data_IF_024552044252
#
_entry.id   IF_024552044252
#
_cell.length_a   1.000
_cell.length_b   1.000
_cell.length_c   1.000
_cell.angle_alpha   90.00
_cell.angle_beta   90.00
_cell.angle_gamma   90.00
#
_symmetry.space_group_name_H-M   'P 1'
#
loop_
_entity.id
_entity.type
_entity.pdbx_description
1 polymer ?
#
# COMPACT_ATOMS: atom_id res chain seq x y z
N UNK A 1 -65.81 31.45 46.00
CA UNK A 1 -64.45 30.59 46.26
C UNK A 1 -64.70 29.71 45.46
N UNK A 2 -64.54 29.40 43.94
CA UNK A 2 -64.31 28.56 43.12
C UNK A 2 -62.53 28.28 42.80
N UNK A 3 -62.36 27.16 43.32
CA UNK A 3 -61.10 26.11 43.07
C UNK A 3 -61.12 25.67 41.77
N UNK A 4 -60.00 25.70 41.15
CA UNK A 4 -59.54 25.13 39.90
C UNK A 4 -58.59 23.99 39.79
N UNK A 5 -60.04 23.37 39.41
CA UNK A 5 -58.86 21.98 39.98
C UNK A 5 -57.63 21.84 37.92
N UNK A 6 -56.12 21.90 38.21
CA UNK A 6 -55.25 21.50 37.47
C UNK A 6 -55.20 20.18 37.02
N UNK A 7 -55.81 19.76 35.86
CA UNK A 7 -55.45 18.36 35.19
C UNK A 7 -53.84 18.45 34.59
N UNK A 8 -53.18 17.02 35.41
CA UNK A 8 -52.19 16.53 34.34
C UNK A 8 -52.05 16.46 33.49
N UNK A 9 -50.71 16.92 32.92
CA UNK A 9 -50.59 16.52 31.44
C UNK A 9 -50.37 15.33 31.48
N UNK A 10 -50.56 14.85 29.86
CA UNK A 10 -50.38 13.14 29.24
C UNK A 10 -48.85 12.82 29.21
N UNK A 11 -48.74 11.54 29.64
CA UNK A 11 -47.17 11.15 29.66
C UNK A 11 -47.12 10.99 27.86
N UNK A 12 -45.92 11.89 27.22
CA UNK A 12 -45.05 11.38 25.66
C UNK A 12 -45.01 10.34 25.91
N UNK A 13 -45.91 9.27 25.08
CA UNK A 13 -45.67 7.99 24.74
C UNK A 13 -44.90 8.12 23.13
N UNK A 14 -43.69 8.15 23.22
CA UNK A 14 -42.64 7.84 21.57
C UNK A 14 -41.27 7.78 21.62
N UNK A 15 -40.50 7.82 22.30
CA UNK A 15 -39.46 8.17 22.33
C UNK A 15 -38.38 6.77 22.32
N UNK A 16 -38.60 5.75 23.23
CA UNK A 16 -38.11 4.44 23.32
C UNK A 16 -38.03 3.48 22.17
N UNK A 17 -39.38 4.05 21.42
CA UNK A 17 -39.03 2.91 20.00
C UNK A 17 -38.16 3.12 18.93
N UNK A 18 -37.93 4.66 19.09
CA UNK A 18 -36.83 4.92 17.66
C UNK A 18 -36.09 4.80 17.85
N UNK A 19 -35.42 4.73 19.46
CA UNK A 19 -33.81 5.07 19.89
C UNK A 19 -33.75 3.56 19.73
N UNK A 20 -34.33 3.02 19.97
CA UNK A 20 -34.41 0.61 19.98
C UNK A 20 -33.92 0.09 18.39
N UNK A 21 -34.99 1.29 17.72
CA UNK A 21 -34.51 0.63 15.94
C UNK A 21 -33.29 1.35 15.53
N UNK A 22 -33.20 2.39 15.72
CA UNK A 22 -31.93 2.95 15.91
C UNK A 22 -30.40 2.43 15.87
N UNK A 23 -30.55 1.46 17.23
CA UNK A 23 -29.34 0.90 17.99
C UNK A 23 -29.63 -0.33 17.34
N UNK A 24 -30.54 -0.78 16.67
CA UNK A 24 -30.60 -2.08 15.87
C UNK A 24 -30.10 -2.20 14.54
N UNK A 25 -30.24 -1.11 13.89
CA UNK A 25 -29.77 -0.44 12.74
C UNK A 25 -28.54 -0.21 12.53
N UNK A 26 -27.81 0.11 13.53
CA UNK A 26 -26.47 0.63 14.07
C UNK A 26 -25.62 -1.01 13.92
N UNK A 27 -26.12 -1.23 14.83
CA UNK A 27 -25.58 -2.87 15.59
C UNK A 27 -25.36 -3.91 14.34
N UNK A 28 -26.25 -3.74 13.08
CA UNK A 28 -26.78 -4.99 11.96
C UNK A 28 -25.66 -4.00 11.08
N UNK A 29 -24.94 -2.54 10.96
CA UNK A 29 -24.28 -2.19 9.87
C UNK A 29 -23.16 -2.52 10.46
N UNK A 30 -22.66 -3.04 11.77
CA UNK A 30 -21.73 -2.57 12.34
C UNK A 30 -20.63 -4.45 12.08
N UNK A 31 -22.00 -5.57 12.53
CA UNK A 31 -21.71 -6.72 12.67
C UNK A 31 -21.84 -7.15 11.02
N UNK A 32 -22.21 -6.25 10.12
CA UNK A 32 -22.38 -6.96 8.23
C UNK A 32 -21.13 -6.16 7.90
N UNK A 33 -21.14 -5.41 8.54
CA UNK A 33 -19.16 -4.20 7.88
C UNK A 33 -18.14 -5.53 8.42
N UNK A 34 -18.31 -5.93 9.47
CA UNK A 34 -17.05 -7.07 10.13
C UNK A 34 -16.99 -8.54 9.70
N UNK A 35 -18.11 -8.84 9.36
CA UNK A 35 -18.39 -10.41 8.68
C UNK A 35 -18.12 -10.24 7.11
N UNK A 36 -18.37 -9.00 6.50
CA UNK A 36 -17.83 -8.53 4.96
C UNK A 36 -16.49 -8.46 4.54
N UNK A 37 -16.10 -7.75 5.86
CA UNK A 37 -14.46 -7.83 5.59
C UNK A 37 -13.66 -9.28 6.57
N UNK A 38 -14.19 -9.61 7.24
CA UNK A 38 -13.54 -11.32 7.34
C UNK A 38 -13.28 -12.05 6.54
N UNK A 39 -14.41 -12.70 5.22
CA UNK A 39 -14.76 -13.07 4.04
C UNK A 39 -14.01 -12.71 2.90
N UNK A 40 -14.02 -11.56 2.81
CA UNK A 40 -13.14 -10.54 1.39
C UNK A 40 -11.81 -10.86 2.12
N UNK A 41 -10.62 -11.73 2.28
CA UNK A 41 -9.44 -12.20 2.63
C UNK A 41 -9.31 -10.00 2.23
N UNK A 42 -8.99 -9.06 2.38
CA UNK A 42 -8.96 -7.69 2.57
C UNK A 42 -7.34 -7.82 2.10
N UNK A 43 -7.35 -7.39 0.50
CA UNK A 43 -6.56 -6.65 -0.25
C UNK A 43 -6.05 -5.61 0.27
N UNK A 44 -4.90 -5.43 0.96
CA UNK A 44 -4.49 -4.05 1.32
C UNK A 44 -3.39 -4.00 0.40
N UNK A 45 -3.26 -1.86 0.52
CA UNK A 45 -2.74 -1.71 -0.51
C UNK A 45 -1.61 -1.03 0.39
N UNK A 46 -0.29 -1.29 0.32
CA UNK A 46 0.82 -0.92 1.35
C UNK A 46 1.32 0.07 0.90
N UNK A 47 2.15 0.55 -0.67
CA UNK A 47 2.70 1.50 -1.17
C UNK A 47 1.74 1.58 -2.75
N UNK A 48 2.11 3.00 -3.06
CA UNK A 48 1.51 3.17 -4.29
C UNK A 48 2.95 4.65 -4.76
N UNK A 49 3.30 4.91 -5.58
CA UNK A 49 3.87 5.60 -6.48
C UNK A 49 3.01 6.11 -7.86
N UNK A 50 3.22 7.27 -8.15
CA UNK A 50 2.78 7.70 -9.38
C UNK A 50 3.98 8.63 -9.95
N UNK A 51 4.68 8.56 -11.64
CA UNK A 51 5.60 9.56 -12.03
C UNK A 51 5.20 11.09 -11.69
N UNK A 52 6.07 11.82 -12.08
CA UNK A 52 5.65 13.29 -12.30
C UNK A 52 4.86 13.82 -13.20
N UNK A 53 4.74 13.21 -14.65
CA UNK A 53 4.74 13.67 -15.74
C UNK A 53 3.60 12.42 -16.53
N UNK A 54 3.44 11.44 -16.05
CA UNK A 54 2.49 10.29 -16.97
C UNK A 54 1.05 10.32 -15.75
N UNK A 55 0.06 9.95 -16.66
CA UNK A 55 -0.82 9.35 -15.74
C UNK A 55 -0.53 7.19 -15.97
N UNK A 56 0.52 6.98 -14.52
CA UNK A 56 0.44 6.04 -14.31
C UNK A 56 0.53 5.43 -12.83
N UNK A 57 0.37 4.95 -12.60
CA UNK A 57 0.53 4.03 -11.15
C UNK A 57 1.13 2.71 -11.16
N UNK A 58 2.01 2.60 -9.67
CA UNK A 58 2.55 1.06 -9.22
C UNK A 58 2.50 1.83 -7.86
N UNK A 59 1.99 0.41 -7.34
CA UNK A 59 1.40 0.08 -6.00
C UNK A 59 1.50 -1.43 -5.51
N UNK A 60 1.88 -1.81 -4.55
CA UNK A 60 2.20 -3.35 -3.44
C UNK A 60 0.94 -3.69 -2.74
N UNK A 61 0.40 -4.75 -3.54
CA UNK A 61 -1.11 -5.33 -2.23
C UNK A 61 -0.33 -6.44 -1.83
N UNK A 62 -1.06 -6.67 -0.46
CA UNK A 62 -1.15 -7.89 0.44
C UNK A 62 -2.38 -8.89 -0.17
N UNK A 63 -1.63 -9.98 -0.53
CA UNK A 63 -3.11 -10.56 -1.39
C UNK A 63 -2.51 -12.17 -0.37
N UNK A 64 -3.59 -12.88 -0.31
CA UNK A 64 -3.42 -14.05 0.16
C UNK A 64 -2.86 -15.23 -1.21
N UNK A 65 -1.42 -16.13 -0.41
CA UNK A 65 -1.03 -17.04 -1.86
C UNK A 65 -0.60 -18.16 -1.07
N UNK A 66 -1.36 -19.53 -1.27
CA UNK A 66 -1.20 -20.82 -0.59
C UNK A 66 -1.62 -20.65 0.92
N UNK A 67 -0.52 -20.80 2.14
CA UNK A 67 -1.21 -20.62 3.42
C UNK A 67 -1.04 -19.43 4.08
N UNK A 68 -0.05 -18.71 3.19
CA UNK A 68 0.40 -17.30 3.65
C UNK A 68 0.33 -15.98 2.71
N UNK A 69 0.48 -14.71 3.55
CA UNK A 69 0.32 -13.70 2.93
C UNK A 69 1.35 -12.84 1.84
N UNK A 70 1.18 -12.53 0.46
CA UNK A 70 2.43 -12.33 -0.22
C UNK A 70 2.53 -11.15 -0.59
N UNK A 71 2.99 -9.75 -0.88
CA UNK A 71 2.97 -8.93 -1.78
C UNK A 71 2.87 -9.59 -2.90
N UNK A 72 2.30 -8.26 -3.87
CA UNK A 72 1.98 -8.56 -5.17
C UNK A 72 2.33 -7.12 -5.42
N UNK A 73 3.30 -6.86 -6.98
CA UNK A 73 3.68 -5.66 -7.78
C UNK A 73 2.38 -5.45 -8.60
N UNK A 74 2.19 -4.37 -8.52
CA UNK A 74 0.85 -3.85 -10.00
C UNK A 74 1.51 -2.90 -10.71
N UNK A 75 1.25 -2.83 -11.66
CA UNK A 75 1.65 -1.44 -13.02
C UNK A 75 0.60 -1.42 -13.40
N UNK A 76 0.36 -0.11 -13.91
CA UNK A 76 -0.95 0.55 -14.83
C UNK A 76 -1.34 1.83 -15.24
N UNK A 77 -2.23 2.01 -16.15
CA UNK A 77 -2.53 4.06 -15.65
C UNK A 77 -3.33 4.40 -15.33
N UNK A 78 -4.00 3.38 -14.63
CA UNK A 78 -5.33 3.61 -13.21
C UNK A 78 -4.85 2.33 -11.99
N UNK A 79 -5.79 2.05 -11.11
CA UNK A 79 -5.83 0.88 -10.39
C UNK A 79 -6.84 0.02 -10.96
N UNK A 80 -7.85 0.54 -12.32
CA UNK A 80 -8.88 -0.77 -12.51
C UNK A 80 -8.42 -1.25 -13.38
N UNK A 81 -7.03 -0.74 -14.40
CA UNK A 81 -6.12 -1.03 -15.47
C UNK A 81 -4.88 -1.97 -15.26
N UNK A 82 -4.39 -1.68 -13.66
CA UNK A 82 -3.14 -2.81 -13.62
C UNK A 82 -3.39 -4.10 -13.98
N UNK A 83 -2.05 -4.36 -13.96
CA UNK A 83 -1.88 -5.82 -14.35
C UNK A 83 -0.96 -5.61 -12.80
N UNK A 84 -0.74 -7.47 -12.43
CA UNK A 84 -0.20 -7.95 -11.08
C UNK A 84 1.33 -8.18 -12.52
N UNK A 85 2.71 -7.63 -12.15
CA UNK A 85 3.85 -7.74 -12.48
C UNK A 85 4.56 -9.10 -11.88
N UNK A 86 4.64 -8.67 -10.67
CA UNK A 86 5.39 -10.16 -9.96
C UNK A 86 4.60 -10.28 -8.55
N UNK A 87 5.00 -11.51 -8.30
CA UNK A 87 4.79 -11.69 -6.69
C UNK A 87 5.99 -11.85 -5.92
N UNK A 88 5.70 -11.93 -4.93
CA UNK A 88 7.02 -11.55 -3.86
C UNK A 88 6.65 -12.82 -2.43
N UNK A 89 6.93 -13.88 -2.44
CA UNK A 89 6.71 -14.69 -1.43
C UNK A 89 7.27 -13.98 0.06
N UNK A 90 6.18 -14.03 0.84
CA UNK A 90 6.37 -13.17 2.31
C UNK A 90 7.35 -13.73 3.03
N UNK A 91 7.78 -14.71 3.10
CA UNK A 91 8.86 -15.71 3.88
C UNK A 91 10.18 -14.87 3.60
N UNK A 92 10.09 -14.43 2.35
CA UNK A 92 11.67 -14.15 1.87
C UNK A 92 11.85 -12.63 1.27
N UNK A 93 10.78 -12.14 0.82
CA UNK A 93 10.46 -11.07 -0.34
C UNK A 93 9.56 -10.23 0.66
N UNK A 94 10.43 -8.71 0.43
CA UNK A 94 9.14 -7.98 0.71
C UNK A 94 9.91 -6.62 -0.32
N UNK A 95 9.14 -5.88 -0.92
CA UNK A 95 8.90 -4.56 -1.66
C UNK A 95 9.02 -2.86 0.01
N UNK A 96 9.84 -2.69 -0.07
CA UNK A 96 10.23 -1.07 0.84
C UNK A 96 9.89 0.07 0.13
N UNK A 97 9.88 0.63 -0.85
CA UNK A 97 10.43 1.48 -1.73
C UNK A 97 9.77 1.31 -3.36
N UNK A 98 9.21 2.19 -3.96
CA UNK A 98 9.06 2.82 -5.32
C UNK A 98 8.91 3.79 -6.07
N UNK A 99 9.78 3.62 -6.56
CA UNK A 99 10.03 5.05 -7.76
C UNK A 99 9.97 4.83 -9.06
N UNK A 100 9.79 6.09 -9.49
CA UNK A 100 9.31 6.46 -10.75
C UNK A 100 10.59 7.12 -11.34
N UNK A 101 10.71 6.65 -13.00
CA UNK A 101 11.26 7.74 -13.77
C UNK A 101 10.43 9.18 -13.74
N UNK A 102 10.33 9.70 -13.87
CA UNK A 102 9.90 11.61 -14.67
C UNK A 102 8.83 11.33 -15.48
N UNK A 103 9.01 10.80 -16.73
CA UNK A 103 8.51 10.82 -17.47
C UNK A 103 7.70 9.34 -17.24
N UNK A 104 7.72 8.46 -16.26
CA UNK A 104 6.76 7.34 -16.30
C UNK A 104 6.69 5.96 -17.23
N UNK A 105 8.19 6.56 -17.38
CA UNK A 105 8.55 5.09 -19.12
C UNK A 105 9.41 3.80 -18.19
N UNK A 106 9.66 3.99 -16.67
CA UNK A 106 10.56 3.00 -16.05
C UNK A 106 9.68 3.33 -14.58
N UNK A 107 10.02 2.19 -13.73
CA UNK A 107 9.60 2.07 -12.37
C UNK A 107 10.34 1.42 -12.35
N UNK A 108 11.02 1.44 -10.71
CA UNK A 108 11.68 0.58 -9.49
C UNK A 108 11.06 0.25 -8.63
N UNK A 109 10.93 -1.05 -8.21
CA UNK A 109 10.53 -1.54 -6.48
C UNK A 109 12.06 -2.03 -6.21
N UNK A 110 12.17 -1.47 -4.90
CA UNK A 110 12.92 -1.92 -4.09
C UNK A 110 12.68 -3.34 -3.22
N UNK A 111 13.36 -4.49 -3.64
CA UNK A 111 12.77 -5.39 -2.97
C UNK A 111 13.94 -5.71 -1.62
N UNK A 112 13.30 -5.84 -0.08
CA UNK A 112 14.74 -6.76 0.51
C UNK A 112 15.48 -5.58 1.42
N UNK A 113 15.43 -4.37 0.49
CA UNK A 113 15.96 -3.16 0.92
C UNK A 113 16.94 -3.25 0.40
N UNK A 114 17.89 -4.37 -0.84
CA UNK A 114 18.79 -4.61 -1.62
C UNK A 114 18.62 -4.12 -2.89
N UNK A 115 17.66 -5.26 -3.41
CA UNK A 115 17.47 -5.20 -4.81
C UNK A 115 16.85 -4.42 -5.75
N UNK A 116 17.08 -4.00 -6.54
CA UNK A 116 16.26 -3.10 -7.54
C UNK A 116 15.58 -4.25 -8.68
N UNK A 117 14.00 -4.16 -8.98
CA UNK A 117 13.28 -4.99 -9.79
C UNK A 117 12.64 -3.28 -10.52
N UNK A 118 13.80 -3.65 -11.99
CA UNK A 118 13.10 -1.95 -13.00
C UNK A 118 12.21 -2.64 -13.83
N UNK A 119 11.00 -2.53 -14.03
CA UNK A 119 10.18 -2.85 -15.10
C UNK A 119 10.05 -1.38 -16.10
N UNK A 120 9.18 -1.87 -17.25
CA UNK A 120 9.11 -1.04 -18.52
C UNK A 120 7.76 -0.41 -17.71
N UNK A 121 7.46 0.61 -18.38
CA UNK A 121 6.04 1.46 -17.70
C UNK A 121 4.94 1.25 -19.27
N UNK A 122 5.31 0.98 -20.01
CA UNK A 122 4.38 0.35 -21.07
C UNK A 122 4.34 -0.58 -21.38
N UNK A 123 5.26 -1.32 -21.60
CA UNK A 123 5.53 -2.80 -21.60
C UNK A 123 4.97 -3.90 -20.32
N UNK A 124 5.20 -3.19 -19.20
CA UNK A 124 4.67 -3.80 -17.70
C UNK A 124 5.93 -5.02 -17.64
N UNK A 125 6.70 -5.37 -18.72
CA UNK A 125 7.72 -6.40 -18.62
C UNK A 125 9.22 -5.80 -17.92
N UNK A 126 9.36 -6.92 -17.00
CA UNK A 126 10.85 -6.61 -15.99
C UNK A 126 12.14 -6.18 -17.27
N UNK A 127 13.02 -4.92 -16.77
CA UNK A 127 14.08 -4.75 -17.72
C UNK A 127 14.80 -5.17 -16.95
N UNK A 128 15.14 -5.09 -15.78
CA UNK A 128 16.58 -5.49 -15.06
C UNK A 128 16.11 -5.94 -13.78
N UNK A 129 16.76 -6.63 -12.89
CA UNK A 129 17.01 -7.10 -11.88
C UNK A 129 18.23 -7.21 -11.36
N UNK A 130 18.47 -6.65 -10.32
CA UNK A 130 20.15 -6.10 -9.17
C UNK A 130 19.85 -5.76 -8.10
N UNK A 131 21.05 -6.55 -7.61
CA UNK A 131 21.30 -6.32 -6.17
C UNK A 131 22.07 -5.20 -6.37
N UNK A 132 21.65 -3.64 -6.07
CA UNK A 132 21.96 -2.45 -5.48
C UNK A 132 23.36 -2.11 -4.63
N UNK A 133 22.45 -2.95 -3.90
CA UNK A 133 24.45 -3.43 -2.89
C UNK A 133 23.86 -5.22 -2.31
N UNK A 134 25.41 -5.66 -2.31
CA UNK A 134 25.79 -7.06 -1.51
C UNK A 134 24.54 -7.25 -0.50
N UNK A 135 23.95 -8.06 0.11
CA UNK A 135 23.73 -8.11 0.91
C UNK A 135 24.69 -9.03 1.77
N UNK A 136 24.78 -8.32 3.01
CA UNK A 136 25.89 -9.15 4.02
C UNK A 136 24.72 -9.39 5.26
N UNK A 137 24.84 -10.76 5.21
CA UNK A 137 23.89 -11.48 6.65
C UNK A 137 22.48 -11.50 6.40
N UNK A 138 21.68 -12.20 7.38
CA UNK A 138 20.12 -12.08 6.98
C UNK A 138 19.71 -11.70 8.72
N UNK A 139 19.16 -10.80 8.95
CA UNK A 139 18.80 -9.65 7.94
C UNK A 139 19.77 -9.11 7.46
N UNK A 140 19.89 -8.13 6.38
CA UNK A 140 20.80 -7.39 5.55
C UNK A 140 20.99 -6.20 6.73
N UNK A 141 22.44 -6.27 7.33
CA UNK A 141 22.84 -4.80 7.87
C UNK A 141 22.88 -3.06 7.33
N UNK A 142 22.83 -3.61 6.31
CA UNK A 142 22.58 -2.54 5.08
C UNK A 142 21.60 -2.44 4.29
N UNK A 143 20.51 -1.62 3.70
CA UNK A 143 20.15 -1.23 3.08
C UNK A 143 19.49 0.09 2.12
N UNK A 144 18.95 0.01 1.13
CA UNK A 144 18.86 1.25 0.02
C UNK A 144 17.70 1.90 0.45
N UNK A 145 17.53 3.42 0.57
CA UNK A 145 16.42 4.07 0.21
C UNK A 145 16.53 5.38 -0.57
N UNK A 146 15.34 6.29 -0.60
CA UNK A 146 15.72 7.20 -0.98
C UNK A 146 15.63 7.41 -2.91
N UNK A 147 15.33 6.15 -3.71
CA UNK A 147 15.67 5.52 -4.78
C UNK A 147 15.09 6.70 -5.78
N UNK A 148 16.11 7.27 -6.92
CA UNK A 148 15.32 7.99 -7.23
C UNK A 148 16.07 7.77 -9.13
N UNK A 149 15.12 8.07 -10.19
CA UNK A 149 15.83 7.54 -11.26
C UNK A 149 16.41 9.38 -11.99
N UNK A 150 17.68 9.06 -12.79
CA UNK A 150 18.04 9.81 -13.31
C UNK A 150 17.45 10.60 -14.55
N UNK A 151 17.46 11.60 -14.74
CA UNK A 151 16.65 12.15 -15.96
C UNK A 151 16.36 12.14 -17.00
N UNK A 152 17.41 10.93 -17.49
CA UNK A 152 17.00 10.57 -18.80
C UNK A 152 16.49 8.69 -18.51
N UNK A 153 16.24 8.68 -17.10
CA UNK A 153 15.88 7.47 -16.62
C UNK A 153 17.28 6.06 -17.24
N UNK A 154 18.23 6.71 -17.30
CA UNK A 154 19.27 5.85 -18.00
C UNK A 154 20.35 4.91 -16.97
N UNK A 155 19.93 5.39 -15.23
CA UNK A 155 20.10 5.18 -14.23
C UNK A 155 19.29 5.11 -13.22
N UNK A 156 19.46 4.66 -11.90
CA UNK A 156 19.09 4.63 -10.12
C UNK A 156 19.98 5.13 -9.84
N UNK A 157 19.80 6.10 -9.20
CA UNK A 157 20.38 6.83 -7.26
C UNK A 157 19.70 6.23 -6.46
N UNK A 158 20.36 6.26 -5.66
CA UNK A 158 19.76 5.31 -3.89
C UNK A 158 20.81 6.04 -3.03
N UNK A 159 20.72 5.87 -1.92
CA UNK A 159 21.35 5.84 -0.60
C UNK A 159 21.40 4.75 -0.11
N UNK A 160 22.54 4.10 0.36
CA UNK A 160 22.80 2.86 0.92
C UNK A 160 23.15 3.29 2.60
N UNK A 161 22.47 2.56 3.18
CA UNK A 161 22.14 3.49 4.69
C UNK A 161 22.06 1.90 5.73
N UNK A 162 23.42 2.09 6.56
CA UNK A 162 23.18 1.06 7.97
C UNK A 162 22.28 0.94 8.71
N UNK A 163 21.48 0.07 9.22
CA UNK A 163 20.16 0.00 10.29
C UNK A 163 20.93 0.59 11.49
N UNK A 164 20.32 0.94 12.01
CA UNK A 164 20.27 1.72 13.25
C UNK A 164 21.58 2.44 13.48
N UNK A 165 22.26 3.05 12.80
CA UNK A 165 23.67 3.99 12.48
C UNK A 165 22.79 5.36 11.39
N UNK A 166 24.11 6.30 11.47
CA UNK A 166 23.79 7.48 10.82
C UNK A 166 25.25 7.23 9.83
N UNK A 167 25.22 7.71 8.59
CA UNK A 167 25.76 7.98 7.49
C UNK A 167 25.72 6.61 6.59
N UNK A 168 24.75 7.77 5.32
CA UNK A 168 24.83 6.95 4.19
C UNK A 168 25.30 7.43 3.41
N UNK A 169 25.58 6.03 2.41
CA UNK A 169 26.70 6.62 1.28
C UNK A 169 25.61 6.42 0.18
N UNK A 170 26.02 7.52 -1.14
CA UNK A 170 25.32 7.68 -2.41
C UNK A 170 25.62 6.18 -3.26
N UNK A 171 24.62 5.90 -3.60
CA UNK A 171 25.10 4.63 -5.34
C UNK A 171 24.29 4.91 -6.25
N UNK A 172 25.02 3.95 -7.58
CA UNK A 172 23.99 4.38 -8.60
C UNK A 172 24.24 3.17 -9.39
N UNK A 173 23.04 2.61 -10.24
CA UNK A 173 22.78 1.58 -10.93
C UNK A 173 22.16 1.81 -11.85
N UNK A 174 23.33 1.61 -13.40
CA UNK A 174 22.84 2.01 -14.62
C UNK A 174 21.98 0.82 -14.90
N UNK A 175 20.53 1.44 -15.23
CA UNK A 175 19.41 0.52 -16.09
C UNK A 175 19.66 -0.38 -17.39
N UNK A 176 20.32 -0.11 -18.01
CA UNK A 176 20.82 -0.59 -19.35
C UNK A 176 21.11 -1.75 -19.22
#
# INVERSE_FOLDING_TARGET
MSVEGSVPPAPRQGAPLRVALALVLLGLTAVGGYVVGRRTGAVHEILTARPAEAQRVAFVRQEPCADKTCQTLWLGNSREDAVKVASLPAATERCEEIAWAKDGLRVAFVVNGYQLRIFDGDTRKLVREVNAIEPEGTPTTRFVRGVTFSENGAAVTFDECPRGRSGCKSGLVAVR
#
